data_IF_228615185490
#
_entry.id   IF_228615185490
#
_cell.length_a   1.000
_cell.length_b   1.000
_cell.length_c   1.000
_cell.angle_alpha   90.00
_cell.angle_beta   90.00
_cell.angle_gamma   90.00
#
_symmetry.space_group_name_H-M   'P 1'
#
loop_
_entity.id
_entity.type
_entity.pdbx_description
1 polymer ?
#
# COMPACT_ATOMS: atom_id res chain seq x y z
N UNK A 1 -35.06 22.23 28.23
CA UNK A 1 -35.07 20.90 27.65
C UNK A 1 -34.09 20.89 26.63
N UNK A 2 -34.46 21.19 25.37
CA UNK A 2 -33.40 21.09 24.20
C UNK A 2 -32.22 21.42 24.33
N UNK A 3 -31.18 22.53 24.78
CA UNK A 3 -30.50 22.56 24.95
C UNK A 3 -29.43 21.70 25.58
N UNK A 4 -30.02 21.38 26.79
CA UNK A 4 -29.11 20.52 27.88
C UNK A 4 -29.29 18.87 26.73
N UNK A 5 -30.51 18.20 25.86
CA UNK A 5 -30.05 17.26 25.20
C UNK A 5 -29.10 17.52 23.95
N UNK A 6 -29.50 18.58 23.38
CA UNK A 6 -28.41 19.02 22.49
C UNK A 6 -27.01 18.63 22.76
N UNK A 7 -26.10 19.62 24.17
CA UNK A 7 -24.88 19.44 24.77
C UNK A 7 -24.77 17.65 25.43
N UNK A 8 -25.64 17.32 25.80
CA UNK A 8 -25.50 15.62 25.87
C UNK A 8 -25.28 14.69 24.67
N UNK A 9 -25.94 15.02 23.35
CA UNK A 9 -25.91 14.62 22.07
C UNK A 9 -24.26 14.75 21.59
N UNK A 10 -23.95 16.00 21.77
CA UNK A 10 -22.42 16.55 21.42
C UNK A 10 -21.42 15.50 22.23
N UNK A 11 -21.77 15.69 24.10
CA UNK A 11 -20.53 14.93 24.42
C UNK A 11 -20.51 13.51 24.51
N UNK A 12 -21.47 13.03 23.79
CA UNK A 12 -21.43 11.38 23.99
C UNK A 12 -19.97 11.09 23.19
N UNK A 13 -19.05 10.52 23.29
CA UNK A 13 -18.11 9.62 22.47
C UNK A 13 -18.50 9.57 21.53
N UNK A 14 -18.07 9.76 20.10
CA UNK A 14 -18.80 9.06 19.03
C UNK A 14 -18.37 8.17 18.72
N UNK A 15 -18.53 6.92 18.58
CA UNK A 15 -17.70 5.93 18.60
C UNK A 15 -16.94 6.31 16.55
N UNK A 16 -15.77 6.14 17.44
CA UNK A 16 -14.87 5.99 16.30
C UNK A 16 -14.74 4.69 15.49
N UNK A 17 -15.39 4.60 14.24
CA UNK A 17 -15.50 3.13 13.48
C UNK A 17 -14.29 3.32 12.30
N UNK A 18 -13.05 4.05 12.66
CA UNK A 18 -12.16 4.74 11.89
C UNK A 18 -12.30 5.51 10.74
N UNK A 19 -13.50 6.51 11.31
CA UNK A 19 -13.65 7.38 10.02
C UNK A 19 -12.47 8.42 9.59
N UNK A 20 -12.54 8.29 8.13
CA UNK A 20 -11.18 9.25 7.52
C UNK A 20 -11.91 10.78 7.81
N UNK A 21 -11.23 11.49 8.49
CA UNK A 21 -11.21 13.20 8.47
C UNK A 21 -11.84 13.87 7.23
N UNK A 22 -12.86 14.26 6.78
CA UNK A 22 -13.40 14.76 6.08
C UNK A 22 -12.36 15.96 5.05
N UNK A 23 -12.84 15.70 3.68
CA UNK A 23 -11.87 16.24 2.80
C UNK A 23 -12.91 16.35 1.48
N UNK A 24 -12.36 17.39 0.75
CA UNK A 24 -13.34 17.48 -0.36
C UNK A 24 -13.17 16.43 -2.09
N UNK A 25 -11.75 15.72 -1.43
CA UNK A 25 -11.50 14.05 -2.54
C UNK A 25 -11.11 13.39 -1.66
N UNK A 26 -12.54 12.08 -1.63
CA UNK A 26 -12.04 10.91 -0.97
C UNK A 26 -10.46 10.14 -0.88
N UNK A 27 -9.78 9.83 -1.79
CA UNK A 27 -9.16 9.17 -2.19
C UNK A 27 -8.09 10.01 -3.02
N UNK A 28 -6.57 10.07 -2.30
CA UNK A 28 -5.58 10.40 -3.03
C UNK A 28 -4.50 9.60 -2.81
N UNK A 29 -3.79 9.47 -3.95
CA UNK A 29 -2.67 8.72 -4.44
C UNK A 29 -1.43 8.99 -5.24
N UNK A 30 -0.67 9.31 -4.67
CA UNK A 30 0.98 9.85 -5.28
C UNK A 30 1.49 8.47 -5.92
N UNK A 31 1.52 8.58 -7.71
CA UNK A 31 2.09 7.63 -8.46
C UNK A 31 2.71 8.43 -9.25
N UNK A 32 4.31 7.22 -8.75
CA UNK A 32 5.77 7.71 -9.39
C UNK A 32 5.15 7.34 -11.01
N UNK A 33 5.47 8.66 -11.94
CA UNK A 33 5.87 8.23 -13.55
C UNK A 33 6.01 6.85 -13.58
N UNK A 34 5.19 6.10 -14.45
CA UNK A 34 5.16 4.87 -14.74
C UNK A 34 5.75 4.69 -16.38
N UNK A 35 7.40 4.13 -16.93
CA UNK A 35 7.73 4.72 -18.07
C UNK A 35 6.89 3.76 -19.22
N UNK A 36 5.87 2.70 -18.61
CA UNK A 36 5.51 1.41 -19.40
C UNK A 36 4.87 0.73 -18.60
N UNK A 37 4.20 1.10 -18.09
CA UNK A 37 2.61 0.87 -17.57
C UNK A 37 1.57 -0.24 -17.47
N UNK A 38 1.79 -0.54 -19.03
CA UNK A 38 1.24 -1.66 -20.27
C UNK A 38 2.35 -2.98 -20.00
N UNK A 39 3.49 -3.04 -19.82
CA UNK A 39 4.40 -3.74 -19.43
C UNK A 39 4.99 -4.32 -17.88
N UNK A 40 4.28 -3.31 -17.04
CA UNK A 40 4.55 -3.69 -15.71
C UNK A 40 3.18 -4.09 -15.48
N UNK A 41 3.81 -5.21 -13.84
CA UNK A 41 2.80 -5.69 -13.03
C UNK A 41 3.62 -5.44 -11.85
N UNK A 42 2.19 -4.85 -11.01
CA UNK A 42 2.32 -4.94 -9.40
C UNK A 42 2.18 -5.80 -8.38
N UNK A 43 2.56 -6.54 -8.06
CA UNK A 43 2.27 -7.21 -6.82
C UNK A 43 1.80 -6.78 -5.26
N UNK A 44 0.99 -7.54 -5.16
CA UNK A 44 0.40 -7.51 -3.49
C UNK A 44 0.44 -8.35 -2.70
N UNK A 45 1.83 -8.58 -1.63
CA UNK A 45 1.63 -9.17 -0.57
C UNK A 45 0.47 -9.18 0.70
N UNK A 46 0.14 -8.53 1.03
CA UNK A 46 -0.95 -7.93 2.26
C UNK A 46 -2.09 -7.79 1.89
N UNK A 47 -2.79 -7.07 2.74
CA UNK A 47 -3.96 -6.24 3.21
C UNK A 47 -3.97 -5.24 4.00
N UNK A 48 -4.73 -4.61 3.94
CA UNK A 48 -5.48 -3.89 2.85
C UNK A 48 -4.65 -2.98 1.81
N UNK A 49 -4.27 -3.04 0.80
CA UNK A 49 -3.26 -2.28 -0.27
C UNK A 49 -4.68 -2.08 -1.44
N UNK A 50 -5.15 -2.54 -1.20
CA UNK A 50 -6.35 -3.00 -3.38
C UNK A 50 -6.95 -1.15 -3.35
N UNK A 51 -7.11 -0.45 -2.03
CA UNK A 51 -7.48 0.79 -2.56
C UNK A 51 -6.66 2.19 -3.20
N UNK A 52 -4.83 1.52 -3.08
CA UNK A 52 -4.36 2.40 -3.60
C UNK A 52 -4.05 2.62 -5.54
N UNK A 53 -4.87 1.08 -5.78
CA UNK A 53 -4.51 1.29 -7.20
C UNK A 53 -5.87 2.01 -7.84
N UNK A 54 -6.28 2.54 -7.44
CA UNK A 54 -7.50 3.58 -8.07
C UNK A 54 -6.39 4.89 -8.70
N UNK A 55 -5.37 5.29 -7.99
CA UNK A 55 -4.84 6.34 -8.41
C UNK A 55 -3.65 6.09 -9.77
N UNK A 56 -3.28 4.79 -9.86
CA UNK A 56 -2.76 4.63 -10.91
C UNK A 56 -3.11 4.22 -12.29
N UNK A 57 -2.18 3.96 -13.50
CA UNK A 57 -2.46 4.13 -14.88
C UNK A 57 -3.30 3.04 -15.51
N UNK A 58 -4.56 2.88 -15.86
CA UNK A 58 -5.40 1.85 -15.70
C UNK A 58 -5.16 0.93 -17.05
N UNK A 59 -3.77 0.75 -17.61
CA UNK A 59 -3.39 -0.13 -18.29
C UNK A 59 -2.50 -1.23 -17.44
N UNK A 60 -2.03 -0.51 -16.08
CA UNK A 60 -1.16 -1.12 -15.58
C UNK A 60 -2.04 -2.47 -14.42
N UNK A 61 -1.37 -3.48 -14.73
CA UNK A 61 -1.87 -4.74 -14.12
C UNK A 61 -1.23 -5.06 -12.55
N UNK A 62 -2.46 -5.95 -12.06
CA UNK A 62 -2.66 -5.51 -10.38
C UNK A 62 -2.63 -7.41 -10.52
N UNK A 63 -1.43 -8.17 -9.30
CA UNK A 63 -2.06 -8.93 -9.12
C UNK A 63 -1.69 -9.62 -7.36
N UNK A 64 -2.37 -10.04 -6.56
CA UNK A 64 -2.13 -10.75 -5.11
C UNK A 64 -1.38 -11.98 -4.89
N UNK A 65 -0.32 -12.08 -4.48
CA UNK A 65 0.59 -13.00 -4.23
C UNK A 65 0.50 -14.03 -2.78
N UNK A 66 -0.18 -12.72 -2.24
CA UNK A 66 -0.94 -13.39 -0.61
C UNK A 66 -2.11 -12.64 -0.15
N UNK A 67 -2.83 -13.15 0.59
CA UNK A 67 -4.06 -12.78 1.65
C UNK A 67 -5.18 -12.96 0.73
N UNK A 68 -6.38 -13.03 1.34
CA UNK A 68 -7.64 -12.91 1.18
C UNK A 68 -8.21 -14.57 0.18
N UNK A 69 -7.18 -15.13 -0.26
CA UNK A 69 -7.10 -16.62 -0.97
C UNK A 69 -6.59 -17.43 -0.78
N UNK A 70 -6.83 -18.76 -0.58
CA UNK A 70 -5.71 -20.09 -0.44
C UNK A 70 -4.95 -20.10 -2.09
N UNK A 71 -4.07 -20.01 -1.90
CA UNK A 71 -2.79 -20.45 -3.24
C UNK A 71 -3.16 -21.82 -3.73
N UNK A 72 -2.66 -22.25 -4.90
CA UNK A 72 -2.61 -23.34 -5.57
C UNK A 72 -1.47 -22.68 -6.75
N UNK A 73 -1.09 -24.04 -7.20
CA UNK A 73 -0.16 -24.48 -7.86
C UNK A 73 -0.80 -23.54 -9.31
N UNK A 74 -2.13 -24.14 -9.74
CA UNK A 74 -2.95 -23.15 -10.92
C UNK A 74 -2.69 -21.79 -10.93
N UNK A 75 -2.99 -21.07 -9.07
CA UNK A 75 -3.02 -19.67 -9.57
C UNK A 75 -1.40 -18.85 -9.37
N UNK A 76 -0.36 -19.92 -9.28
CA UNK A 76 0.92 -19.65 -9.48
C UNK A 76 1.62 -19.92 -10.79
N UNK A 77 0.98 -20.53 -11.31
CA UNK A 77 0.65 -20.48 -12.71
C UNK A 77 0.46 -19.35 -13.31
N UNK A 78 -0.78 -18.90 -12.92
CA UNK A 78 -1.35 -17.58 -13.51
C UNK A 78 -0.83 -16.18 -13.32
N UNK A 79 -0.03 -16.18 -11.94
CA UNK A 79 1.02 -15.03 -11.75
C UNK A 79 2.14 -15.00 -13.07
N UNK A 80 2.84 -16.13 -12.96
CA UNK A 80 3.96 -16.15 -13.48
C UNK A 80 3.48 -16.21 -15.54
N UNK A 81 2.53 -16.73 -16.05
CA UNK A 81 2.04 -16.33 -17.38
C UNK A 81 1.84 -14.37 -17.40
N UNK A 82 1.28 -13.92 -16.57
CA UNK A 82 0.94 -12.36 -16.49
C UNK A 82 2.37 -11.57 -16.05
N UNK A 83 3.46 -12.17 -15.51
CA UNK A 83 4.59 -11.70 -15.33
C UNK A 83 5.50 -11.94 -17.03
N UNK A 84 4.87 -13.18 -17.56
CA UNK A 84 5.46 -13.62 -18.73
C UNK A 84 4.96 -12.58 -19.82
N UNK A 85 3.97 -12.10 -19.84
CA UNK A 85 3.47 -11.28 -21.04
C UNK A 85 3.46 -9.57 -20.88
N UNK A 86 3.57 -9.40 -19.67
CA UNK A 86 3.62 -7.82 -19.26
C UNK A 86 5.39 -7.77 -19.26
N UNK A 87 6.12 -8.73 -18.84
CA UNK A 87 7.64 -8.62 -19.26
C UNK A 87 8.42 -7.46 -18.53
N UNK A 88 7.71 -6.90 -17.70
CA UNK A 88 8.42 -5.94 -16.68
C UNK A 88 8.63 -4.32 -17.07
N UNK A 89 8.95 -3.39 -15.78
CA UNK A 89 9.55 -4.06 -14.79
C UNK A 89 8.57 -4.03 -13.63
N UNK A 90 8.55 -4.84 -12.63
CA UNK A 90 7.66 -5.65 -11.37
C UNK A 90 7.83 -4.82 -10.39
N UNK A 91 6.82 -4.05 -9.69
CA UNK A 91 7.04 -3.99 -8.54
C UNK A 91 6.15 -4.72 -7.52
N UNK A 92 6.64 -3.98 -6.15
CA UNK A 92 5.67 -4.86 -4.95
C UNK A 92 5.01 -3.46 -4.19
N UNK A 93 3.82 -3.55 -4.29
CA UNK A 93 3.12 -2.52 -3.16
C UNK A 93 2.68 -2.74 -1.83
N UNK A 94 3.14 -2.30 -0.84
CA UNK A 94 3.22 -2.41 0.39
C UNK A 94 3.02 -1.52 1.44
N UNK A 95 2.22 -1.45 2.22
CA UNK A 95 2.06 -0.47 3.38
C UNK A 95 3.03 0.35 3.68
N UNK A 96 3.07 1.42 4.29
CA UNK A 96 4.02 2.11 5.31
C UNK A 96 3.24 2.64 6.18
N UNK A 97 4.06 2.63 7.72
CA UNK A 97 3.45 2.92 9.09
C UNK A 97 4.53 4.57 8.97
N UNK A 98 5.04 5.10 7.94
CA UNK A 98 5.26 6.31 8.51
C UNK A 98 4.43 7.70 8.34
N UNK A 99 4.87 8.65 9.57
CA UNK A 99 3.92 9.44 9.66
C UNK A 99 3.88 10.27 8.89
N UNK A 100 3.01 11.36 8.58
CA UNK A 100 2.55 12.98 7.77
C UNK A 100 4.42 13.14 8.27
N UNK A 101 4.99 13.43 7.08
CA UNK A 101 5.65 15.18 6.85
C UNK A 101 5.71 15.51 7.51
N UNK A 102 4.42 16.42 6.82
CA UNK A 102 3.69 17.51 7.19
C UNK A 102 3.40 17.77 8.67
N UNK A 103 3.45 16.87 9.41
CA UNK A 103 3.08 16.82 10.89
C UNK A 103 4.80 17.09 11.60
N UNK A 104 5.80 16.84 11.30
CA UNK A 104 7.00 16.79 11.42
C UNK A 104 7.25 16.60 12.87
N UNK A 105 7.52 14.98 12.97
CA UNK A 105 7.22 13.93 13.67
C UNK A 105 8.49 14.29 14.38
N UNK A 106 8.73 13.79 16.05
CA UNK A 106 10.14 13.50 16.27
C UNK A 106 10.87 12.32 15.94
N UNK A 107 12.09 12.82 16.06
CA UNK A 107 13.60 11.79 15.67
C UNK A 107 12.49 10.29 15.64
N UNK A 108 11.81 9.88 17.11
CA UNK A 108 11.77 8.70 17.76
C UNK A 108 10.92 7.92 16.85
N UNK A 109 10.31 8.99 16.89
CA UNK A 109 8.43 8.40 15.84
C UNK A 109 9.11 7.97 14.43
N UNK A 110 10.12 9.03 13.97
CA UNK A 110 10.33 8.47 12.46
C UNK A 110 10.77 7.20 12.64
N UNK A 111 12.30 7.29 13.31
CA UNK A 111 13.27 5.43 13.44
C UNK A 111 11.86 4.32 13.76
N UNK A 112 10.67 4.53 14.78
CA UNK A 112 9.57 3.64 14.90
C UNK A 112 8.88 3.33 13.75
N UNK A 113 8.61 4.16 12.50
CA UNK A 113 8.11 3.87 11.55
C UNK A 113 9.09 3.30 10.13
N UNK A 114 10.44 3.72 10.32
CA UNK A 114 11.43 2.68 9.58
C UNK A 114 11.54 1.60 9.82
N UNK A 115 11.47 1.07 11.28
CA UNK A 115 11.59 -0.39 11.82
C UNK A 115 10.36 -0.93 11.57
N UNK A 116 9.22 -0.36 11.60
CA UNK A 116 7.73 -1.00 10.70
C UNK A 116 7.78 -1.38 9.55
N UNK A 117 8.60 -0.17 8.29
CA UNK A 117 8.46 -0.54 7.23
C UNK A 117 9.68 -1.08 6.70
N UNK A 118 10.56 -1.58 7.68
CA UNK A 118 11.49 -2.44 7.53
C UNK A 118 11.32 -4.02 7.49
N UNK A 119 10.11 -4.27 8.73
CA UNK A 119 9.59 -5.68 9.26
C UNK A 119 8.67 -5.95 8.19
N UNK A 120 7.65 -4.91 7.80
CA UNK A 120 6.83 -5.28 6.64
C UNK A 120 8.00 -5.59 5.22
N UNK A 121 8.71 -5.28 4.62
CA UNK A 121 9.36 -5.49 3.72
C UNK A 121 10.16 -7.18 3.86
N UNK A 122 10.34 -7.40 5.31
CA UNK A 122 10.84 -8.49 5.25
C UNK A 122 9.64 -9.37 5.08
N UNK A 123 8.85 -9.24 5.85
CA UNK A 123 7.48 -10.29 5.59
C UNK A 123 7.12 -10.49 3.76
N UNK A 124 7.26 -8.96 2.83
CA UNK A 124 6.98 -9.44 2.04
C UNK A 124 7.87 -10.24 1.07
N UNK A 125 9.49 -10.17 1.86
CA UNK A 125 10.48 -10.98 1.30
C UNK A 125 9.82 -12.21 1.09
N UNK A 126 9.58 -13.11 2.32
CA UNK A 126 9.71 -14.38 2.12
C UNK A 126 8.19 -14.58 1.47
N UNK A 127 7.39 -13.69 1.17
CA UNK A 127 6.34 -13.86 0.18
C UNK A 127 7.05 -14.03 -1.33
N UNK A 128 7.44 -13.07 -1.31
CA UNK A 128 8.34 -12.94 -2.53
C UNK A 128 9.22 -13.81 -3.09
N UNK A 129 9.88 -15.05 -2.33
CA UNK A 129 10.86 -15.61 -2.45
C UNK A 129 10.27 -16.95 -2.63
N UNK A 130 8.87 -17.50 -1.96
CA UNK A 130 8.40 -18.43 -2.73
C UNK A 130 7.47 -18.47 -4.20
N UNK A 131 7.52 -16.89 -4.37
CA UNK A 131 7.19 -17.07 -6.24
C UNK A 131 8.57 -16.61 -7.03
N UNK A 132 9.62 -17.07 -6.47
CA UNK A 132 10.80 -16.72 -7.44
C UNK A 132 11.21 -15.64 -7.55
N UNK A 133 11.05 -14.49 -6.66
CA UNK A 133 10.96 -12.94 -6.74
C UNK A 133 11.71 -12.68 -5.43
N UNK A 134 12.83 -11.26 -5.33
CA UNK A 134 13.23 -10.55 -4.42
C UNK A 134 13.05 -9.31 -4.54
N UNK A 135 13.26 -8.36 -3.56
CA UNK A 135 13.48 -6.90 -3.28
C UNK A 135 14.99 -6.62 -4.09
N UNK A 136 14.41 -6.15 -5.15
CA UNK A 136 15.89 -5.12 -6.35
C UNK A 136 16.51 -4.14 -5.16
N UNK A 137 17.53 -4.20 -4.58
CA UNK A 137 18.29 -3.96 -3.63
C UNK A 137 18.98 -2.77 -4.58
N UNK A 138 19.18 -2.19 -5.48
CA UNK A 138 19.78 -1.72 -6.08
C UNK A 138 18.28 -0.36 -6.35
N UNK A 139 17.39 -0.79 -7.23
CA UNK A 139 16.57 0.13 -7.12
C UNK A 139 15.69 0.32 -5.87
N UNK A 140 15.64 -0.45 -4.86
CA UNK A 140 14.88 -0.39 -3.52
C UNK A 140 13.54 -0.12 -3.52
N UNK A 141 13.25 0.74 -2.25
CA UNK A 141 11.94 0.68 -1.78
C UNK A 141 11.80 2.77 -1.95
N UNK A 142 10.32 2.93 -2.08
CA UNK A 142 10.39 4.25 -2.33
C UNK A 142 8.96 4.77 -1.53
N UNK A 143 8.35 5.61 -0.52
CA UNK A 143 7.46 5.92 0.23
C UNK A 143 6.49 6.82 -0.64
N UNK A 144 5.32 7.01 -0.79
CA UNK A 144 4.38 8.00 -1.46
C UNK A 144 3.30 8.00 -0.95
N UNK A 145 2.91 9.13 -0.90
CA UNK A 145 1.74 9.53 0.14
C UNK A 145 0.40 9.06 -0.62
N UNK A 146 -0.19 8.79 0.14
CA UNK A 146 -1.85 8.55 -0.11
C UNK A 146 -2.75 9.01 1.14
N UNK A 147 -3.78 9.05 0.84
CA UNK A 147 -4.68 9.64 1.86
C UNK A 147 -6.27 8.71 1.53
N UNK A 148 -7.40 8.79 2.50
CA UNK A 148 -8.34 8.79 2.36
C UNK A 148 -8.91 9.55 3.63
N UNK A 149 -9.37 10.60 2.45
CA UNK A 149 -9.78 12.04 3.52
C UNK A 149 -8.92 12.50 3.82
N UNK A 150 -8.34 13.01 4.79
CA UNK A 150 -7.18 13.97 5.40
C UNK A 150 -6.68 12.40 6.65
N UNK A 151 -6.43 11.26 6.50
CA UNK A 151 -6.14 10.57 6.80
C UNK A 151 -4.73 10.09 5.90
N UNK A 152 -3.20 10.40 6.50
CA UNK A 152 -2.32 9.91 5.38
C UNK A 152 -2.17 8.13 6.39
N UNK A 153 -1.92 7.54 4.94
CA UNK A 153 -1.83 5.93 5.04
C UNK A 153 -0.97 6.05 3.60
N UNK A 154 0.24 6.20 3.72
CA UNK A 154 1.65 6.05 2.88
C UNK A 154 1.56 4.34 2.18
N UNK A 155 2.40 4.44 1.17
CA UNK A 155 2.81 2.95 0.77
C UNK A 155 4.44 2.76 0.45
N UNK A 156 4.33 1.77 0.31
CA UNK A 156 5.98 1.16 -0.53
C UNK A 156 5.63 0.94 -1.57
N UNK A 157 6.07 1.56 -2.56
CA UNK A 157 6.54 0.40 -3.79
C UNK A 157 7.73 0.42 -3.92
N UNK A 158 8.06 -0.61 -4.32
CA UNK A 158 9.42 -1.84 -4.23
C UNK A 158 9.50 -2.29 -5.81
N UNK A 159 10.73 -2.07 -6.00
CA UNK A 159 11.33 -2.51 -7.50
C UNK A 159 11.61 -4.06 -7.20
N UNK A 160 10.69 -4.92 -7.86
CA UNK A 160 11.25 -6.61 -7.99
C UNK A 160 11.72 -7.29 -8.94
N UNK A 161 13.29 -7.89 -8.14
CA UNK A 161 13.47 -8.79 -9.49
C UNK A 161 13.16 -10.20 -9.45
N UNK A 162 13.51 -10.67 -10.61
CA UNK A 162 13.27 -12.08 -10.71
C UNK A 162 14.59 -12.98 -10.31
N UNK A 163 14.59 -14.38 -9.49
CA UNK A 163 15.97 -14.53 -9.16
C UNK A 163 16.64 -15.55 -10.66
#
# INVERSE_FOLDING_TARGET
GGAVLLAVLLALPTPHWGRARWSSEAFRVSVPEMVHPERSLVLTTQAPVGWYTAGFPASLAFVSISGGFPGSALYDQRVAAMMAERGGPFYVLLTSIQQDPAEKPRAERRRQGDEADAAVRAEAAVTLDRHGLRLDPVAGCRVYPAYIGRNYLPYQLCAVARK
#
